data_IF_103099611220
#
_entry.id   IF_103099611220
#
_cell.length_a   1.000
_cell.length_b   1.000
_cell.length_c   1.000
_cell.angle_alpha   90.00
_cell.angle_beta   90.00
_cell.angle_gamma   90.00
#
_symmetry.space_group_name_H-M   'P 1'
#
loop_
_entity.id
_entity.type
_entity.pdbx_description
1 polymer ?
#
# COMPACT_ATOMS: atom_id res chain seq x y z
N UNK A 1 -17.52 2.16 -4.31
CA UNK A 1 -17.32 3.72 -3.94
C UNK A 1 -16.66 3.54 -2.46
N UNK A 2 -15.25 3.78 -2.11
CA UNK A 2 -14.89 4.13 -0.64
C UNK A 2 -15.27 4.53 0.48
N UNK A 3 -15.74 5.85 0.19
CA UNK A 3 -15.85 6.78 1.05
C UNK A 3 -17.81 5.90 1.33
N UNK A 4 -18.17 5.35 0.70
CA UNK A 4 -19.28 4.43 1.07
C UNK A 4 -18.89 3.45 1.50
N UNK A 5 -17.90 2.37 1.82
CA UNK A 5 -17.40 1.49 2.68
C UNK A 5 -17.14 2.12 4.31
N UNK A 6 -16.14 2.81 3.82
CA UNK A 6 -15.35 4.25 4.94
C UNK A 6 -17.14 4.41 6.19
N UNK A 7 -17.46 4.31 5.42
CA UNK A 7 -19.19 5.18 5.89
C UNK A 7 -19.72 3.87 6.95
N UNK A 8 -19.92 2.44 5.63
CA UNK A 8 -20.72 1.60 6.22
C UNK A 8 -19.55 0.92 7.69
N UNK A 9 -18.74 0.79 7.67
CA UNK A 9 -17.32 0.51 8.18
C UNK A 9 -17.74 1.29 9.91
N UNK A 10 -17.98 2.28 9.60
CA UNK A 10 -18.81 3.44 10.82
C UNK A 10 -20.14 3.02 11.15
N UNK A 11 -20.64 2.85 10.79
CA UNK A 11 -22.26 2.31 11.11
C UNK A 11 -22.19 1.00 11.74
N UNK A 12 -21.15 -0.28 11.24
CA UNK A 12 -21.49 -1.53 11.82
C UNK A 12 -20.10 -1.08 13.01
N UNK A 13 -19.40 -0.15 13.54
CA UNK A 13 -18.51 -0.42 14.40
C UNK A 13 -17.25 -0.71 14.24
N UNK A 14 -16.36 -0.59 13.50
CA UNK A 14 -15.66 -0.83 12.80
C UNK A 14 -14.35 -0.09 13.23
N UNK A 15 -15.11 1.09 12.83
CA UNK A 15 -13.93 3.00 13.01
C UNK A 15 -14.08 3.08 14.56
N UNK A 16 -12.52 3.77 15.22
CA UNK A 16 -12.28 3.88 16.29
C UNK A 16 -13.34 5.33 16.01
N UNK A 17 -13.67 5.68 17.87
CA UNK A 17 -14.46 7.13 17.38
C UNK A 17 -13.27 8.31 16.92
N UNK A 18 -11.65 8.11 16.84
CA UNK A 18 -11.17 8.84 16.86
C UNK A 18 -10.28 8.90 15.19
N UNK A 19 -10.92 7.82 14.59
CA UNK A 19 -10.50 7.82 13.05
C UNK A 19 -10.63 9.36 12.51
N UNK A 20 -9.46 9.62 11.48
CA UNK A 20 -9.89 10.30 10.64
C UNK A 20 -10.10 10.23 9.43
N UNK A 21 -11.41 10.32 8.76
CA UNK A 21 -12.12 9.53 7.45
C UNK A 21 -11.17 9.66 6.43
N UNK A 22 -11.31 11.03 6.39
CA UNK A 22 -10.03 11.61 4.95
C UNK A 22 -9.19 10.94 5.07
N UNK A 23 -8.05 10.72 5.84
CA UNK A 23 -7.31 10.10 6.25
C UNK A 23 -7.12 8.53 5.91
N UNK A 24 -8.14 7.89 6.24
CA UNK A 24 -8.55 6.50 6.39
C UNK A 24 -9.17 6.34 4.94
N UNK A 25 -9.29 7.01 3.86
CA UNK A 25 -10.03 6.70 2.91
C UNK A 25 -8.91 7.26 1.47
N UNK A 26 -7.98 7.95 1.89
CA UNK A 26 -7.09 8.29 1.35
C UNK A 26 -5.77 7.15 1.21
N UNK A 27 -5.39 6.17 2.52
CA UNK A 27 -4.82 5.37 2.62
C UNK A 27 -5.59 4.02 2.26
N UNK A 28 -6.66 3.88 2.51
CA UNK A 28 -7.58 3.23 1.90
C UNK A 28 -7.50 2.83 0.70
N UNK A 29 -7.63 3.67 -0.16
CA UNK A 29 -7.54 4.08 -1.68
C UNK A 29 -5.71 3.64 -2.15
N UNK A 30 -4.86 3.70 -1.64
CA UNK A 30 -3.77 3.66 -1.67
C UNK A 30 -3.28 2.45 -1.91
N UNK A 31 -4.10 1.81 -0.39
CA UNK A 31 -4.04 0.39 -0.82
C UNK A 31 -4.57 -0.83 -1.61
N UNK A 32 -5.76 -0.30 -1.93
CA UNK A 32 -6.71 -0.34 -3.01
C UNK A 32 -5.95 -0.79 -4.12
N UNK A 33 -5.54 0.29 -4.73
CA UNK A 33 -4.61 0.22 -5.78
C UNK A 33 -3.06 -0.61 -5.55
N UNK A 34 -2.74 -0.95 -4.70
CA UNK A 34 -1.96 -2.01 -4.17
C UNK A 34 -1.84 -2.96 -4.44
N UNK A 35 -2.99 -3.20 -4.26
CA UNK A 35 -3.73 -4.79 -4.10
C UNK A 35 -4.11 -5.41 -5.56
N UNK A 36 -4.77 -4.10 -6.12
CA UNK A 36 -5.00 -4.48 -7.42
C UNK A 36 -4.00 -4.71 -8.42
N UNK A 37 -2.98 -3.99 -8.21
CA UNK A 37 -1.57 -4.02 -8.59
C UNK A 37 -0.51 -5.60 -8.41
N UNK A 38 -0.91 -6.09 -7.52
CA UNK A 38 -0.63 -7.67 -7.53
C UNK A 38 -1.63 -7.95 -7.51
N UNK A 39 -1.19 -9.20 -9.35
CA UNK A 39 -1.75 -9.47 -10.29
C UNK A 39 -2.32 -10.52 -9.75
N UNK A 40 -4.01 -10.19 -10.52
CA UNK A 40 -5.23 -11.63 -10.03
C UNK A 40 -4.42 -12.49 -9.85
N UNK A 41 -3.97 -13.14 -10.69
CA UNK A 41 -3.06 -14.51 -10.34
C UNK A 41 -2.33 -14.86 -9.56
N UNK A 42 -1.82 -14.13 -8.60
CA UNK A 42 -1.03 -14.43 -7.99
C UNK A 42 -1.64 -14.85 -6.42
N UNK A 43 -3.07 -14.13 -6.10
CA UNK A 43 -4.29 -14.14 -5.30
C UNK A 43 -4.49 -16.04 -6.06
N UNK A 44 -4.70 -16.21 -6.93
CA UNK A 44 -5.70 -17.40 -7.15
C UNK A 44 -4.79 -18.36 -7.07
N UNK A 45 -3.20 -18.34 -7.06
CA UNK A 45 -2.57 -19.18 -5.99
C UNK A 45 -1.45 -19.58 -5.00
N UNK A 46 -2.48 -18.47 -4.08
CA UNK A 46 -1.94 -18.38 -3.30
C UNK A 46 -2.47 -19.45 -2.08
N UNK A 47 -1.05 -19.79 -1.45
CA UNK A 47 -1.23 -20.64 -0.37
C UNK A 47 -1.51 -19.95 0.94
N UNK A 48 -1.92 -20.49 2.11
CA UNK A 48 -2.60 -19.69 3.54
C UNK A 48 -1.38 -19.40 4.02
N UNK A 49 0.03 -20.20 3.69
CA UNK A 49 1.36 -19.72 3.99
C UNK A 49 1.81 -18.74 3.32
N UNK A 50 1.32 -18.42 1.80
CA UNK A 50 2.02 -17.50 1.94
C UNK A 50 0.85 -16.06 2.33
N UNK A 51 -0.12 -16.66 2.54
CA UNK A 51 -1.24 -15.50 2.96
C UNK A 51 -0.40 -14.90 4.50
N UNK A 52 0.20 -15.79 5.72
CA UNK A 52 0.48 -15.32 6.39
C UNK A 52 1.88 -14.99 6.55
N UNK A 53 2.32 -15.00 5.20
CA UNK A 53 3.94 -13.95 5.09
C UNK A 53 3.36 -12.60 4.84
N UNK A 54 2.50 -12.50 3.86
CA UNK A 54 1.72 -11.11 3.62
C UNK A 54 1.20 -10.88 4.92
N UNK A 55 1.12 -11.47 5.66
CA UNK A 55 0.25 -10.75 7.11
C UNK A 55 1.69 -10.16 7.84
N UNK A 56 3.06 -10.86 8.15
CA UNK A 56 4.41 -10.29 8.86
C UNK A 56 4.77 -8.65 7.88
N UNK A 57 4.25 -7.97 8.06
CA UNK A 57 4.33 -7.20 6.61
C UNK A 57 5.45 -6.14 8.02
N UNK A 58 6.46 -6.04 6.79
CA UNK A 58 7.65 -5.25 6.07
C UNK A 58 7.22 -4.48 4.66
N UNK A 59 6.18 -5.41 4.47
CA UNK A 59 6.33 -5.00 2.53
C UNK A 59 4.94 -4.39 1.92
N UNK A 60 4.17 -3.93 2.87
CA UNK A 60 2.96 -3.12 2.82
C UNK A 60 3.20 -1.72 3.04
N UNK A 61 4.28 -1.66 3.73
CA UNK A 61 4.62 -0.08 4.21
C UNK A 61 4.08 0.21 5.60
N UNK A 62 4.23 1.64 6.00
CA UNK A 62 3.93 2.02 7.67
C UNK A 62 2.42 2.63 7.09
N UNK A 63 2.22 3.02 6.08
CA UNK A 63 0.73 3.42 5.81
C UNK A 63 -0.67 1.86 6.10
N UNK A 64 -0.17 0.78 5.94
CA UNK A 64 -1.12 -0.26 5.96
C UNK A 64 -1.17 0.04 7.93
N UNK A 65 0.01 -0.24 8.60
CA UNK A 65 -0.04 -0.50 9.85
C UNK A 65 -1.01 1.20 10.25
N UNK A 66 -1.04 2.31 9.52
CA UNK A 66 -2.16 3.75 10.26
C UNK A 66 -3.46 3.09 9.68
N UNK A 67 -3.39 2.27 8.42
CA UNK A 67 -4.94 1.84 8.27
C UNK A 67 -5.76 1.03 9.55
N UNK A 68 -4.24 0.53 9.81
CA UNK A 68 -4.97 -0.86 11.10
C UNK A 68 -5.26 -0.05 12.43
N UNK A 69 -4.67 0.89 12.56
CA UNK A 69 -4.33 1.70 13.83
C UNK A 69 -5.76 2.50 14.07
N UNK A 70 -6.70 2.55 12.91
CA UNK A 70 -7.96 3.68 12.94
C UNK A 70 -8.76 2.19 12.74
N UNK A 71 -8.85 1.00 12.93
CA UNK A 71 -9.98 -0.19 12.56
C UNK A 71 -10.06 -0.36 14.22
N UNK A 72 -11.15 -1.20 14.66
CA UNK A 72 -11.18 -2.17 15.50
C UNK A 72 -12.63 -3.21 15.44
N UNK A 73 -11.97 -3.97 16.33
CA UNK A 73 -13.29 -5.23 15.89
C UNK A 73 -14.21 -5.08 16.88
N UNK A 74 -15.40 -5.21 16.59
CA UNK A 74 -16.61 -5.26 17.55
C UNK A 74 -16.91 -6.17 18.42
N UNK A 75 -16.91 -6.40 19.66
CA UNK A 75 -17.26 -7.51 20.08
C UNK A 75 -18.11 -8.64 19.57
N UNK A 76 -19.56 -8.22 18.88
CA UNK A 76 -20.09 -8.61 18.22
C UNK A 76 -19.54 -9.98 17.29
N UNK A 77 -18.74 -9.00 16.96
CA UNK A 77 -18.00 -10.06 15.42
C UNK A 77 -16.75 -10.68 15.81
N UNK A 78 -16.55 -10.68 17.32
CA UNK A 78 -15.30 -11.73 17.64
C UNK A 78 -15.22 -13.05 17.32
N UNK A 79 -16.76 -13.35 17.52
CA UNK A 79 -17.03 -15.49 18.04
C UNK A 79 -16.81 -15.29 16.67
N UNK A 80 -17.43 -14.82 15.47
CA UNK A 80 -17.43 -15.01 14.48
C UNK A 80 -15.91 -15.31 13.52
N UNK A 81 -15.22 -14.13 13.61
CA UNK A 81 -13.61 -14.18 13.78
C UNK A 81 -12.84 -15.13 13.89
N UNK A 82 -13.39 -15.72 15.24
CA UNK A 82 -12.74 -17.02 16.07
C UNK A 82 -13.05 -18.25 15.33
N UNK A 83 -14.53 -18.37 15.02
CA UNK A 83 -14.87 -19.82 14.23
C UNK A 83 -13.93 -19.82 13.06
N UNK A 84 -14.45 -18.92 12.43
CA UNK A 84 -13.83 -18.90 10.71
C UNK A 84 -12.17 -18.90 10.64
N UNK A 85 -11.57 -18.24 12.16
CA UNK A 85 -10.50 -18.86 12.12
C UNK A 85 -10.01 -20.24 12.48
N UNK A 86 -11.18 -21.03 13.15
CA UNK A 86 -10.75 -22.46 13.54
C UNK A 86 -11.49 -23.48 12.44
N UNK A 87 -11.97 -22.58 11.61
CA UNK A 87 -12.16 -23.90 10.19
C UNK A 87 -11.51 -23.27 9.50
N UNK A 88 -10.70 -22.26 9.25
CA UNK A 88 -9.31 -22.16 8.44
C UNK A 88 -8.16 -22.95 9.26
N UNK A 89 -7.90 -23.00 9.96
CA UNK A 89 -6.72 -23.95 10.54
C UNK A 89 -7.19 -25.28 10.93
N UNK A 90 -8.67 -25.64 10.94
CA UNK A 90 -8.83 -26.99 10.85
C UNK A 90 -8.67 -27.63 9.09
N UNK A 91 -8.96 -26.40 8.14
CA UNK A 91 -9.15 -27.13 6.84
C UNK A 91 -7.36 -26.80 6.32
N UNK A 92 -6.59 -26.30 6.84
CA UNK A 92 -5.36 -25.63 6.84
C UNK A 92 -4.39 -27.11 7.06
N UNK A 93 -5.11 -27.69 8.14
CA UNK A 93 -4.51 -29.11 8.90
C UNK A 93 -4.35 -30.18 7.45
N UNK A 94 -5.35 -29.73 7.33
CA UNK A 94 -6.51 -31.59 6.06
C UNK A 94 -5.72 -31.21 4.89
N UNK A 95 -5.11 -30.35 4.48
CA UNK A 95 -4.81 -30.02 3.18
C UNK A 95 -3.92 -28.27 3.56
N UNK A 96 -2.52 -28.30 3.47
CA UNK A 96 -1.95 -27.26 3.22
C UNK A 96 -1.49 -26.64 2.13
N UNK A 97 -1.69 -27.40 0.77
CA UNK A 97 -1.72 -26.28 -0.33
C UNK A 97 -3.02 -26.04 -1.44
N UNK A 98 -4.22 -26.28 -0.27
CA UNK A 98 -5.54 -25.81 -0.87
C UNK A 98 -5.44 -24.20 -0.66
N UNK A 99 -5.76 -23.44 -1.60
CA UNK A 99 -5.93 -22.44 -1.64
C UNK A 99 -7.38 -21.58 -1.41
N UNK A 100 -7.69 -21.29 0.16
CA UNK A 100 -8.72 -21.24 0.67
C UNK A 100 -9.14 -19.80 0.45
N UNK A 101 -8.98 -18.60 -0.71
CA UNK A 101 -9.50 -17.84 -1.31
C UNK A 101 -10.87 -18.52 -2.44
N UNK A 102 -9.97 -19.97 -3.27
CA UNK A 102 -10.23 -19.97 -4.40
C UNK A 102 -11.65 -21.24 -3.83
N UNK A 103 -11.95 -21.32 -2.38
CA UNK A 103 -13.01 -22.25 -2.16
C UNK A 103 -13.71 -21.67 -1.42
N UNK A 104 -13.68 -20.22 -0.83
CA UNK A 104 -14.29 -19.78 -0.19
C UNK A 104 -15.09 -18.76 -0.77
N UNK A 105 -14.22 -18.01 -1.73
CA UNK A 105 -15.24 -17.08 -2.82
C UNK A 105 -16.47 -17.29 -3.47
N UNK A 106 -16.49 -18.76 -3.99
CA UNK A 106 -17.50 -18.92 -4.39
C UNK A 106 -18.79 -18.99 -3.18
N UNK A 107 -18.26 -19.48 -2.17
CA UNK A 107 -19.85 -20.23 -1.23
C UNK A 107 -19.90 -18.58 -0.60
N UNK A 108 -19.16 -17.34 -0.37
CA UNK A 108 -19.52 -15.74 0.02
C UNK A 108 -20.36 -15.15 -1.32
N UNK A 109 -19.82 -15.62 -2.72
CA UNK A 109 -20.67 -15.41 -3.56
C UNK A 109 -22.20 -15.73 -3.66
N UNK A 110 -22.70 -16.86 -3.32
CA UNK A 110 -23.47 -17.40 -3.01
C UNK A 110 -24.42 -16.87 -2.03
N UNK A 111 -24.00 -16.97 -1.07
CA UNK A 111 -24.26 -16.25 0.64
C UNK A 111 -24.88 -14.42 0.08
N UNK A 112 -24.13 -14.04 -0.19
CA UNK A 112 -24.29 -12.56 -0.48
C UNK A 112 -25.17 -12.41 -1.88
N UNK A 113 -25.45 -13.47 -2.99
CA UNK A 113 -26.38 -13.13 -3.98
C UNK A 113 -27.73 -13.88 -3.12
N UNK A 114 -27.68 -14.77 -2.55
CA UNK A 114 -28.95 -15.63 -2.03
C UNK A 114 -29.56 -14.67 -0.67
N UNK A 115 -28.76 -13.97 0.11
CA UNK A 115 -30.05 -13.13 1.37
C UNK A 115 -30.22 -12.16 0.80
N UNK A 116 -29.83 -11.66 -0.53
CA UNK A 116 -30.44 -9.89 -0.61
C UNK A 116 -31.17 -10.06 -2.18
N UNK A 117 -32.50 -10.22 -2.36
CA UNK A 117 -33.28 -10.01 -3.79
C UNK A 117 -33.13 -8.52 -3.51
N UNK A 118 -33.11 -7.75 -2.76
CA UNK A 118 -33.05 -6.29 -2.59
C UNK A 118 -31.46 -6.15 -3.48
N UNK A 119 -30.42 -6.74 -3.18
CA UNK A 119 -29.22 -6.30 -3.89
C UNK A 119 -29.23 -6.51 -5.64
N UNK A 120 -29.61 -7.85 -5.74
CA UNK A 120 -29.83 -7.91 -7.27
C UNK A 120 -30.97 -6.97 -7.92
N UNK A 121 -31.80 -6.60 -7.35
CA UNK A 121 -32.95 -5.23 -7.55
C UNK A 121 -32.06 -4.14 -7.57
N UNK A 122 -31.57 -3.74 -6.52
CA UNK A 122 -31.09 -2.80 -6.54
C UNK A 122 -29.64 -2.38 -7.48
N UNK A 123 -28.95 -3.46 -7.68
CA UNK A 123 -28.00 -2.69 -8.67
C UNK A 123 -28.53 -2.91 -10.14
N UNK A 124 -29.63 -4.11 -10.40
CA UNK A 124 -30.20 -3.69 -11.44
C UNK A 124 -31.41 -2.06 -11.66
N UNK A 125 -31.84 -2.06 -10.70
CA UNK A 125 -32.22 -0.44 -10.86
C UNK A 125 -31.38 0.57 -10.51
N UNK A 126 -30.09 0.79 -10.22
CA UNK A 126 -29.21 1.81 -10.34
C UNK A 126 -28.51 1.75 -11.88
N UNK A 127 -28.54 0.35 -12.45
CA UNK A 127 -27.98 0.33 -13.77
C UNK A 127 -29.15 0.89 -14.37
N UNK A 128 -30.86 0.85 -14.66
CA UNK A 128 -31.79 1.14 -15.13
C UNK A 128 -31.92 2.35 -14.93
N UNK A 129 -31.82 3.22 -13.88
CA UNK A 129 -31.93 4.86 -13.66
C UNK A 129 -30.83 5.18 -13.93
N UNK A 130 -29.85 4.93 -14.03
CA UNK A 130 -28.62 5.52 -14.12
C UNK A 130 -28.31 5.01 -15.88
N UNK A 131 -28.98 4.70 -17.01
CA UNK A 131 -29.05 4.34 -18.15
C UNK A 131 -28.68 5.33 -18.91
N UNK A 132 -28.73 7.08 -18.73
CA UNK A 132 -28.54 8.13 -19.25
C UNK A 132 -26.57 8.52 -18.57
N UNK A 133 -26.30 8.12 -17.98
CA UNK A 133 -24.91 8.71 -17.70
C UNK A 133 -24.07 6.87 -18.26
N UNK A 134 -24.25 6.10 -18.34
CA UNK A 134 -23.44 5.43 -19.11
C UNK A 134 -23.70 5.61 -20.87
N UNK A 135 -24.79 6.13 -21.51
CA UNK A 135 -25.01 6.72 -22.73
C UNK A 135 -24.02 8.13 -22.85
N UNK A 136 -23.40 8.71 -21.73
CA UNK A 136 -22.67 9.71 -22.01
C UNK A 136 -21.11 9.40 -21.11
N UNK A 137 -20.99 8.26 -20.89
CA UNK A 137 -19.35 7.96 -20.70
C UNK A 137 -19.12 6.99 -22.01
N UNK A 138 -19.47 7.16 -23.18
CA UNK A 138 -18.10 6.55 -23.96
C UNK A 138 -18.48 8.32 -24.61
N UNK A 139 -18.92 9.09 -24.44
CA UNK A 139 -18.41 10.27 -24.99
C UNK A 139 -17.44 11.08 -24.70
N UNK A 140 -17.29 11.20 -23.08
CA UNK A 140 -16.51 11.87 -22.23
C UNK A 140 -15.38 11.03 -21.46
N UNK A 141 -15.34 9.61 -22.06
CA UNK A 141 -13.99 8.97 -22.40
C UNK A 141 -13.18 9.47 -23.69
N UNK A 142 -14.08 9.37 -24.79
CA UNK A 142 -13.56 9.61 -26.40
C UNK A 142 -12.75 10.60 -26.17
N UNK A 143 -13.75 11.92 -25.48
CA UNK A 143 -12.99 13.06 -25.29
C UNK A 143 -12.04 13.11 -24.36
N UNK A 144 -11.79 12.84 -23.41
CA UNK A 144 -10.86 12.21 -22.23
C UNK A 144 -9.68 11.53 -23.27
N UNK A 145 -9.59 10.26 -24.30
CA UNK A 145 -8.56 9.95 -24.93
C UNK A 145 -8.26 10.77 -25.83
N UNK A 146 -8.86 11.95 -26.60
CA UNK A 146 -8.80 12.02 -27.77
C UNK A 146 -7.97 13.87 -27.49
N UNK A 147 -8.58 14.07 -25.67
CA UNK A 147 -7.16 14.91 -25.00
C UNK A 147 -5.74 14.92 -24.99
N UNK A 148 -5.94 13.53 -24.49
CA UNK A 148 -4.76 12.80 -24.22
C UNK A 148 -3.90 12.53 -25.62
N UNK A 149 -4.37 12.02 -26.65
CA UNK A 149 -3.66 11.46 -27.88
C UNK A 149 -3.46 12.87 -28.75
N UNK A 150 -4.11 14.23 -28.61
CA UNK A 150 -4.24 15.12 -29.35
C UNK A 150 -2.92 15.84 -28.40
N UNK A 151 -2.70 15.61 -27.59
CA UNK A 151 -0.75 16.05 -26.85
C UNK A 151 -1.42 17.83 -26.36
N UNK A 152 -2.50 17.92 -26.78
CA UNK A 152 -2.91 19.07 -25.58
C UNK A 152 -2.98 18.77 -24.31
N UNK A 153 -2.14 18.23 -23.41
CA UNK A 153 -2.36 18.29 -22.13
C UNK A 153 -0.75 19.04 -22.49
N UNK A 154 -0.95 20.57 -21.88
CA UNK A 154 0.15 21.19 -21.27
C UNK A 154 -0.34 21.47 -19.89
N UNK A 155 0.84 19.81 -19.48
CA UNK A 155 0.85 20.06 -18.15
C UNK A 155 2.23 21.29 -18.01
N UNK A 156 1.63 22.11 -16.79
CA UNK A 156 2.50 23.21 -16.70
C UNK A 156 3.54 22.68 -16.09
N UNK A 157 4.76 22.21 -17.08
CA UNK A 157 5.97 22.00 -16.73
C UNK A 157 7.34 22.93 -15.52
N UNK A 158 6.32 24.24 -15.63
CA UNK A 158 7.01 24.93 -14.79
C UNK A 158 7.26 24.58 -13.60
N UNK A 159 6.26 24.24 -12.48
CA UNK A 159 6.12 23.34 -10.81
C UNK A 159 7.05 22.17 -11.02
N UNK A 160 6.52 21.20 -11.96
CA UNK A 160 6.78 19.58 -11.85
C UNK A 160 9.08 20.16 -11.77
N UNK A 161 9.25 21.04 -12.65
CA UNK A 161 10.41 20.84 -12.55
C UNK A 161 11.39 21.71 -11.21
N UNK A 162 10.49 22.45 -10.31
CA UNK A 162 11.11 22.75 -9.11
C UNK A 162 11.09 21.60 -8.21
N UNK A 163 9.80 20.43 -8.35
CA UNK A 163 9.97 19.72 -7.20
C UNK A 163 11.20 18.45 -7.45
N UNK A 164 11.78 17.97 -8.85
CA UNK A 164 12.46 17.43 -9.32
C UNK A 164 13.47 17.85 -8.14
N UNK A 165 13.92 19.00 -8.51
CA UNK A 165 15.06 19.47 -7.65
C UNK A 165 15.24 19.35 -6.40
N UNK A 166 14.50 19.00 -5.56
CA UNK A 166 14.21 19.08 -4.08
C UNK A 166 14.69 17.90 -4.02
N UNK A 167 13.74 16.98 -4.74
CA UNK A 167 14.10 15.10 -4.80
C UNK A 167 15.32 14.81 -4.98
N UNK A 168 15.94 15.87 -6.16
CA UNK A 168 17.16 14.98 -6.60
C UNK A 168 18.12 15.38 -5.33
N UNK A 169 18.01 16.74 -4.59
CA UNK A 169 18.94 17.12 -3.41
C UNK A 169 18.86 16.02 -2.37
N UNK A 170 17.56 15.50 -1.92
CA UNK A 170 17.08 14.52 -0.87
C UNK A 170 17.60 13.38 -1.53
N UNK A 171 17.56 12.85 -2.43
CA UNK A 171 18.70 11.55 -2.81
C UNK A 171 19.71 11.49 -2.64
N UNK A 172 20.17 12.57 -2.96
CA UNK A 172 22.18 12.36 -2.85
C UNK A 172 22.52 12.11 -1.36
N UNK A 173 21.82 13.04 -0.38
CA UNK A 173 21.53 13.38 0.93
C UNK A 173 21.49 12.16 1.40
N UNK A 174 20.25 10.90 0.95
CA UNK A 174 20.05 9.14 1.56
C UNK A 174 21.34 8.53 1.61
N UNK A 175 21.81 8.84 -0.36
CA UNK A 175 22.83 8.19 -0.87
C UNK A 175 24.43 8.03 0.15
N UNK A 176 24.61 9.58 0.44
CA UNK A 176 26.07 9.32 1.66
C UNK A 176 25.63 9.59 3.20
N UNK A 177 24.48 9.26 3.34
CA UNK A 177 23.95 8.88 4.97
C UNK A 177 24.18 7.24 4.91
N UNK A 178 23.59 6.87 3.66
CA UNK A 178 23.88 5.11 3.26
C UNK A 178 25.33 4.64 3.32
N UNK A 179 25.92 5.29 2.73
CA UNK A 179 27.64 5.21 2.75
C UNK A 179 28.08 5.41 3.86
N UNK A 180 27.93 6.72 4.31
CA UNK A 180 28.29 6.72 5.90
C UNK A 180 27.76 5.53 6.37
N UNK A 181 27.13 5.44 6.97
CA UNK A 181 26.52 4.40 7.96
C UNK A 181 27.48 2.88 7.55
N UNK A 182 27.12 2.31 6.21
CA UNK A 182 27.60 1.00 6.02
C UNK A 182 29.27 1.24 6.32
N UNK A 183 30.16 2.52 5.91
CA UNK A 183 31.71 2.52 6.11
C UNK A 183 31.80 2.52 7.31
N UNK A 184 31.21 3.35 8.66
CA UNK A 184 30.87 3.61 9.58
C UNK A 184 31.49 2.03 10.71
N UNK A 185 30.75 1.23 9.96
CA UNK A 185 30.02 0.10 10.51
C UNK A 185 31.05 -1.09 10.34
N UNK A 186 31.55 -0.98 8.98
CA UNK A 186 32.74 -1.63 8.68
C UNK A 186 33.70 -1.56 9.16
N UNK A 187 34.59 -0.37 9.76
CA UNK A 187 35.66 0.37 10.04
C UNK A 187 35.32 -0.11 11.34
N UNK A 188 34.28 -0.22 12.26
CA UNK A 188 34.19 -1.09 13.65
C UNK A 188 34.30 -2.15 13.63
N UNK A 189 34.08 -2.99 12.52
CA UNK A 189 34.52 -4.37 12.38
C UNK A 189 35.61 -4.88 12.33
N UNK A 190 36.30 -4.16 11.31
CA UNK A 190 38.20 -4.28 11.21
C UNK A 190 38.72 -3.99 12.61
N UNK A 191 38.40 -2.42 13.07
CA UNK A 191 38.74 -2.34 14.43
C UNK A 191 39.06 -3.75 15.52
N UNK A 192 37.99 -4.62 15.62
CA UNK A 192 37.59 -5.72 16.23
C UNK A 192 38.81 -6.96 15.82
N UNK A 193 39.04 -6.67 14.80
CA UNK A 193 39.89 -7.68 14.10
C UNK A 193 41.25 -7.85 14.15
N UNK A 194 42.00 -6.97 14.64
CA UNK A 194 43.38 -6.56 14.58
C UNK A 194 43.99 -6.40 13.49
N UNK A 195 43.32 -5.73 12.30
CA UNK A 195 43.99 -5.80 10.80
C UNK A 195 44.57 -4.11 10.67
N UNK A 196 45.41 -3.92 11.28
CA UNK A 196 45.76 -2.24 11.49
C UNK A 196 45.49 -1.95 10.06
N UNK A 197 46.24 -2.28 8.75
CA UNK A 197 46.47 -1.19 7.71
C UNK A 197 44.97 -0.84 7.14
N UNK A 198 43.94 -1.61 7.38
CA UNK A 198 42.66 -1.72 6.65
C UNK A 198 41.75 -1.10 7.41
N UNK A 199 41.76 -0.68 8.52
CA UNK A 199 41.06 0.08 9.08
C UNK A 199 41.47 1.72 9.20
N UNK A 200 42.85 1.69 9.03
CA UNK A 200 42.69 3.14 8.55
C UNK A 200 41.70 3.87 7.33
N UNK A 201 41.84 2.81 5.85
CA UNK A 201 41.80 3.49 4.30
C UNK A 201 40.16 3.31 4.82
N UNK A 202 39.23 2.41 5.53
CA UNK A 202 37.70 3.17 5.65
C UNK A 202 37.45 3.97 6.87
N UNK A 203 38.68 4.07 7.57
CA UNK A 203 38.27 5.30 8.48
C UNK A 203 38.50 7.26 7.59
N UNK A 204 39.51 6.73 6.87
CA UNK A 204 39.33 7.18 6.06
C UNK A 204 38.57 7.68 4.93
N UNK A 205 37.97 7.19 4.60
CA UNK A 205 36.75 6.81 3.56
C UNK A 205 35.40 7.23 4.29
N UNK A 206 35.13 6.58 5.56
CA UNK A 206 33.79 7.69 6.50
C UNK A 206 34.37 9.54 6.57
N UNK A 207 35.14 9.64 7.06
CA UNK A 207 35.55 10.76 7.30
C UNK A 207 35.28 11.45 5.72
N UNK A 208 35.92 11.17 4.76
CA UNK A 208 35.17 11.63 3.35
C UNK A 208 34.06 11.54 3.11
N UNK A 209 33.35 10.95 2.98
CA UNK A 209 31.55 10.83 3.07
C UNK A 209 31.12 11.56 3.90
N UNK A 210 31.46 11.89 5.59
CA UNK A 210 30.73 12.63 6.31
C UNK A 210 31.30 14.31 6.09
N UNK A 211 32.29 14.61 5.51
CA UNK A 211 32.44 15.85 4.98
C UNK A 211 32.04 16.48 3.44
N UNK A 212 31.86 15.14 2.74
CA UNK A 212 30.53 15.35 1.32
C UNK A 212 29.34 15.73 1.72
N UNK A 213 28.92 15.03 2.61
CA UNK A 213 27.53 15.00 3.46
C UNK A 213 27.07 16.60 3.95
N UNK A 214 27.87 16.85 4.71
CA UNK A 214 28.05 18.51 5.31
C UNK A 214 27.95 19.12 4.08
N UNK A 215 28.89 19.28 3.55
CA UNK A 215 29.00 19.89 2.15
C UNK A 215 27.92 20.11 1.20
N UNK A 216 27.10 18.96 1.16
CA UNK A 216 25.62 18.94 0.80
C UNK A 216 24.78 19.31 1.37
N UNK A 217 24.91 19.84 2.81
CA UNK A 217 23.64 20.07 3.39
C UNK A 217 24.32 21.88 3.68
N UNK A 218 25.36 22.41 3.23
CA UNK A 218 25.31 23.79 3.06
C UNK A 218 25.05 24.42 2.05
N UNK A 219 25.49 23.54 0.72
CA UNK A 219 25.05 23.44 -0.26
C UNK A 219 23.62 24.28 -0.84
N UNK A 220 22.78 23.33 0.15
CA UNK A 220 21.65 23.30 -0.21
C UNK A 220 20.74 24.33 0.83
N UNK A 221 21.27 24.81 1.82
CA UNK A 221 20.95 26.02 2.99
C UNK A 221 21.04 26.78 2.55
N UNK A 222 21.58 27.60 0.74
CA UNK A 222 21.92 28.73 0.45
C UNK A 222 21.42 29.11 -0.57
N UNK A 223 20.49 28.23 -0.92
CA UNK A 223 19.25 28.67 -2.35
C UNK A 223 17.82 28.71 -1.88
#
# INVERSE_FOLDING_TARGET
DISMVVQHLEDIGFLKPTADKEELEKIAYFFIQRLLAFETKDYQRMTLNEIYKLYNINVLGIKFQQLLSYLQIPRNYLFLGRTIGILIGVASKLDPQMNIIQVLLPHLKKFLLSHNENLASAIKEDIKSNVHYISQLPENIHKALETVNSGKIKVNLKELKQDFHKMYVLGHQFIYTLLFITSSSLATVFHLHKEPDLTHVFSIAAGAFASLLGLSFFRNRKK
#
